data_IF_908541363624
#
_entry.id   IF_908541363624
#
_cell.length_a   1.000
_cell.length_b   1.000
_cell.length_c   1.000
_cell.angle_alpha   90.00
_cell.angle_beta   90.00
_cell.angle_gamma   90.00
#
_symmetry.space_group_name_H-M   'P 1'
#
loop_
_entity.id
_entity.type
_entity.pdbx_description
1 polymer ?
#
# COMPACT_ATOMS: atom_id res chain seq x y z
N UNK A 1 0.45 21.52 18.85
CA UNK A 1 0.13 20.52 17.41
C UNK A 1 -1.03 21.75 17.43
N UNK A 2 -1.53 22.25 16.09
CA UNK A 2 -2.87 23.49 15.96
C UNK A 2 -3.57 22.31 15.14
N UNK A 3 -4.71 22.95 15.73
CA UNK A 3 -6.14 22.17 15.06
C UNK A 3 -6.30 22.04 13.86
N UNK A 4 -5.49 22.96 13.05
CA UNK A 4 -5.06 22.80 11.35
C UNK A 4 -4.46 21.68 10.63
N UNK A 5 -3.42 21.31 11.89
CA UNK A 5 -2.80 20.05 11.54
C UNK A 5 -3.30 18.73 11.48
N UNK A 6 -4.05 18.71 12.70
CA UNK A 6 -4.59 17.48 13.21
C UNK A 6 -6.08 17.09 12.30
N UNK A 7 -6.74 18.58 11.63
CA UNK A 7 -7.54 18.05 10.42
C UNK A 7 -7.02 17.40 9.20
N UNK A 8 -5.60 18.40 8.76
CA UNK A 8 -5.02 17.64 7.51
C UNK A 8 -4.39 16.31 7.64
N UNK A 9 -3.97 16.27 8.74
CA UNK A 9 -3.89 14.36 9.17
C UNK A 9 -5.10 13.76 8.97
N UNK A 10 -6.20 13.70 9.16
CA UNK A 10 -7.46 13.16 9.24
C UNK A 10 -7.74 13.11 7.81
N UNK A 11 -7.95 14.38 7.47
CA UNK A 11 -7.90 14.33 5.79
C UNK A 11 -7.24 13.53 4.52
N UNK A 12 -5.56 13.10 4.85
CA UNK A 12 -4.86 12.33 4.64
C UNK A 12 -5.03 10.59 4.86
N UNK A 13 -5.35 10.49 6.01
CA UNK A 13 -5.60 9.27 6.34
C UNK A 13 -6.97 8.89 5.56
N UNK A 14 -7.94 9.77 5.44
CA UNK A 14 -9.25 9.56 5.02
C UNK A 14 -8.70 9.35 3.40
N UNK A 15 -7.94 10.28 2.74
CA UNK A 15 -7.87 9.46 1.27
C UNK A 15 -6.99 8.41 1.17
N UNK A 16 -6.21 8.18 2.19
CA UNK A 16 -5.37 6.81 1.82
C UNK A 16 -6.24 5.52 1.88
N UNK A 17 -7.24 5.50 2.84
CA UNK A 17 -8.06 4.52 2.86
C UNK A 17 -8.96 4.23 1.74
N UNK A 18 -9.40 5.77 1.31
CA UNK A 18 -10.30 5.73 -0.15
C UNK A 18 -9.44 5.40 -1.11
N UNK A 19 -8.21 5.64 -1.04
CA UNK A 19 -7.08 4.67 -2.27
C UNK A 19 -6.87 3.45 -2.36
N UNK A 20 -6.91 2.86 -0.91
CA UNK A 20 -6.90 1.64 -1.13
C UNK A 20 -8.14 0.88 -1.18
N UNK A 21 -9.19 1.51 -0.93
CA UNK A 21 -10.64 0.39 -1.39
C UNK A 21 -10.51 0.74 -3.06
N UNK A 22 -10.52 1.76 -3.77
CA UNK A 22 -10.26 1.87 -5.04
C UNK A 22 -9.62 0.77 -5.88
N UNK A 23 -8.32 0.88 -5.34
CA UNK A 23 -7.33 -0.18 -5.95
C UNK A 23 -7.79 -1.53 -5.39
N UNK A 24 -8.52 -1.75 -4.64
CA UNK A 24 -9.02 -3.44 -4.03
C UNK A 24 -10.22 -3.53 -5.00
N UNK A 25 -11.43 -2.71 -4.89
CA UNK A 25 -11.90 -2.87 -6.31
C UNK A 25 -11.57 -2.76 -7.83
N UNK A 26 -10.74 -2.19 -8.36
CA UNK A 26 -10.38 -2.92 -9.35
C UNK A 26 -9.35 -4.11 -9.65
N UNK A 27 -8.85 -4.27 -8.61
CA UNK A 27 -8.19 -5.79 -8.54
C UNK A 27 -9.47 -6.67 -8.23
N UNK A 28 -10.21 -6.74 -7.66
CA UNK A 28 -11.43 -8.06 -7.46
C UNK A 28 -12.42 -8.06 -9.18
N UNK A 29 -12.42 -6.32 -9.64
CA UNK A 29 -13.38 -6.39 -10.81
C UNK A 29 -12.60 -7.13 -11.96
N UNK A 30 -10.96 -6.84 -12.10
CA UNK A 30 -10.33 -7.53 -13.08
C UNK A 30 -9.78 -8.76 -12.91
N UNK A 31 -9.57 -9.04 -11.81
CA UNK A 31 -9.83 -10.66 -11.64
C UNK A 31 -10.92 -11.39 -12.06
N UNK A 32 -11.93 -10.95 -11.23
CA UNK A 32 -13.47 -11.52 -11.75
C UNK A 32 -13.31 -11.74 -13.40
N UNK A 33 -13.27 -10.40 -14.60
CA UNK A 33 -13.18 -10.73 -15.36
C UNK A 33 -12.51 -11.25 -16.30
N UNK A 34 -11.38 -12.10 -15.68
CA UNK A 34 -10.12 -12.79 -16.06
C UNK A 34 -10.77 -14.22 -15.71
N UNK A 35 -11.51 -14.21 -14.87
CA UNK A 35 -12.07 -15.68 -14.16
C UNK A 35 -13.05 -16.02 -15.36
N UNK A 36 -13.97 -15.19 -15.60
CA UNK A 36 -15.29 -15.44 -16.56
C UNK A 36 -14.84 -15.57 -17.87
N UNK A 37 -14.08 -15.14 -18.58
CA UNK A 37 -13.68 -14.99 -19.63
C UNK A 37 -13.03 -16.19 -20.21
N UNK A 38 -12.08 -17.08 -18.94
CA UNK A 38 -11.35 -18.05 -18.53
C UNK A 38 -12.14 -19.22 -18.80
N UNK A 39 -13.56 -18.84 -18.17
CA UNK A 39 -14.32 -20.06 -17.87
C UNK A 39 -15.16 -19.90 -19.15
N UNK A 40 -15.41 -18.72 -19.95
CA UNK A 40 -16.40 -18.86 -21.00
C UNK A 40 -15.87 -19.31 -22.15
N UNK A 41 -14.35 -18.77 -22.68
CA UNK A 41 -13.39 -19.17 -23.75
C UNK A 41 -13.25 -20.31 -23.69
N UNK A 42 -13.60 -21.59 -22.70
CA UNK A 42 -13.02 -22.89 -23.00
C UNK A 42 -11.89 -23.10 -22.99
N UNK A 43 -10.86 -22.17 -22.32
CA UNK A 43 -9.20 -22.34 -22.44
C UNK A 43 -8.86 -23.59 -21.87
N UNK A 44 -8.72 -24.75 -22.32
CA UNK A 44 -8.44 -25.88 -21.41
C UNK A 44 -7.37 -26.39 -22.65
N UNK A 45 -6.64 -25.37 -22.78
CA UNK A 45 -5.38 -25.96 -23.91
C UNK A 45 -4.31 -25.14 -23.05
N UNK A 46 -3.52 -26.17 -22.47
CA UNK A 46 -2.43 -26.29 -21.49
C UNK A 46 -2.35 -25.55 -19.73
N UNK A 47 -3.16 -26.03 -19.36
CA UNK A 47 -3.07 -26.46 -17.55
C UNK A 47 -4.00 -26.49 -16.58
N UNK A 48 -5.36 -25.85 -17.27
CA UNK A 48 -6.80 -25.90 -16.82
C UNK A 48 -6.74 -24.42 -15.69
N UNK A 49 -7.22 -24.48 -14.73
CA UNK A 49 -7.28 -23.20 -13.97
C UNK A 49 -6.09 -22.63 -12.91
N UNK A 50 -5.40 -24.11 -13.35
CA UNK A 50 -3.53 -23.74 -12.55
C UNK A 50 -2.91 -22.87 -13.40
N UNK A 51 -2.92 -22.84 -14.97
CA UNK A 51 -2.46 -21.99 -15.72
C UNK A 51 -1.57 -21.10 -14.89
N UNK A 52 0.05 -20.82 -15.23
CA UNK A 52 0.79 -20.14 -14.08
C UNK A 52 0.63 -18.55 -15.22
N UNK A 53 -0.33 -18.25 -15.94
CA UNK A 53 -0.43 -17.47 -16.52
C UNK A 53 -1.47 -16.81 -15.88
N UNK A 54 -2.72 -17.51 -15.71
CA UNK A 54 -3.92 -16.96 -14.86
C UNK A 54 -3.87 -16.06 -13.47
N UNK A 55 -2.58 -17.40 -12.66
CA UNK A 55 -2.50 -16.85 -11.19
C UNK A 55 -1.24 -15.94 -11.26
N UNK A 56 -0.24 -15.87 -11.92
CA UNK A 56 0.73 -14.55 -11.87
C UNK A 56 0.28 -13.36 -11.81
N UNK A 57 -0.78 -12.85 -12.31
CA UNK A 57 -1.46 -11.19 -12.14
C UNK A 57 -2.00 -11.56 -11.22
N UNK A 58 -3.56 -12.05 -10.52
CA UNK A 58 -3.87 -11.93 -9.09
C UNK A 58 -2.77 -12.07 -7.81
N UNK A 59 -1.47 -12.95 -8.28
CA UNK A 59 -0.31 -13.18 -7.16
C UNK A 59 -0.17 -11.87 -7.49
N UNK A 60 1.05 -11.45 -8.02
CA UNK A 60 1.60 -10.34 -8.31
C UNK A 60 1.07 -9.55 -7.74
N UNK A 61 -0.34 -8.78 -8.27
CA UNK A 61 -1.00 -7.51 -8.12
C UNK A 61 -1.35 -7.68 -6.33
N UNK A 62 -1.96 -8.85 -6.06
CA UNK A 62 -2.60 -9.50 -4.61
C UNK A 62 -1.55 -8.81 -3.69
N UNK A 63 -0.11 -9.35 -3.93
CA UNK A 63 1.19 -8.82 -3.06
C UNK A 63 1.36 -7.32 -2.73
N UNK A 64 1.19 -6.61 -4.01
CA UNK A 64 1.31 -5.44 -4.32
C UNK A 64 -0.02 -3.98 -3.42
N UNK A 65 -1.14 -5.04 -3.48
CA UNK A 65 -2.52 -4.85 -2.69
C UNK A 65 -2.31 -5.18 -0.98
N UNK A 66 -1.55 -6.06 -0.95
CA UNK A 66 -1.17 -6.48 0.60
C UNK A 66 -0.35 -5.36 1.38
N UNK A 67 0.60 -5.37 0.29
CA UNK A 67 1.72 -4.14 1.11
C UNK A 67 0.85 -2.86 1.09
N UNK A 68 -0.03 -2.42 0.21
CA UNK A 68 -0.64 -0.65 -0.23
C UNK A 68 -1.36 -0.99 1.47
N UNK A 69 -2.12 -1.89 1.69
CA UNK A 69 -3.35 -2.36 2.83
C UNK A 69 -2.40 -2.58 3.75
N UNK A 70 -1.32 -2.80 4.12
CA UNK A 70 -0.20 -3.10 5.36
C UNK A 70 0.19 -1.72 5.54
N UNK A 71 0.64 -0.97 4.51
CA UNK A 71 0.54 0.70 4.57
C UNK A 71 -0.69 1.18 5.40
N UNK A 72 -1.33 1.17 4.56
CA UNK A 72 -2.86 2.19 4.87
C UNK A 72 -3.41 1.38 6.10
N UNK A 73 -3.32 0.65 6.63
CA UNK A 73 -3.82 -0.08 8.07
C UNK A 73 -3.04 0.42 9.32
N UNK A 74 -1.22 0.81 8.94
CA UNK A 74 -0.45 0.69 9.93
C UNK A 74 -0.07 -1.07 10.47
N UNK A 75 -0.17 -2.00 9.56
CA UNK A 75 0.09 -2.90 10.16
C UNK A 75 1.64 -3.59 10.05
N UNK A 76 1.92 -2.75 9.47
CA UNK A 76 3.69 -3.10 9.30
C UNK A 76 4.74 -2.28 9.98
N UNK A 77 5.16 -2.68 11.53
CA UNK A 77 5.52 -2.66 12.91
C UNK A 77 6.91 -1.67 12.08
N UNK A 78 7.65 -2.19 11.47
CA UNK A 78 9.17 -1.39 10.92
C UNK A 78 8.77 0.20 10.47
N UNK A 79 7.84 0.23 9.71
CA UNK A 79 7.71 1.50 8.72
C UNK A 79 6.92 2.45 9.20
N UNK A 80 5.99 2.16 10.47
CA UNK A 80 4.57 3.24 11.08
C UNK A 80 5.72 4.19 11.69
N UNK A 81 4.56 4.99 11.82
CA UNK A 81 4.56 6.50 12.53
C UNK A 81 5.39 6.74 13.74
N UNK A 82 5.57 5.40 14.17
CA UNK A 82 6.90 5.36 15.57
C UNK A 82 8.05 5.93 14.91
N UNK A 83 8.83 5.31 14.04
CA UNK A 83 9.70 4.81 13.03
C UNK A 83 10.26 6.52 12.33
N UNK A 84 8.93 6.87 11.99
CA UNK A 84 9.40 8.16 11.41
C UNK A 84 9.26 8.99 12.39
N UNK A 85 8.85 8.97 13.39
CA UNK A 85 8.86 10.28 14.63
C UNK A 85 10.27 9.96 14.67
N UNK A 86 10.69 9.10 14.71
CA UNK A 86 12.28 8.54 15.47
C UNK A 86 13.30 9.15 14.29
N UNK A 87 13.32 8.77 13.35
CA UNK A 87 13.89 9.34 12.26
C UNK A 87 14.17 10.85 12.28
N UNK A 88 12.87 11.39 12.24
CA UNK A 88 12.79 13.13 11.96
C UNK A 88 13.49 13.34 13.53
N UNK A 89 13.31 13.15 14.76
CA UNK A 89 14.14 13.02 15.74
C UNK A 89 15.55 13.40 15.89
N UNK A 90 15.90 12.46 15.32
CA UNK A 90 17.57 11.74 14.59
C UNK A 90 18.22 12.98 13.81
N UNK A 91 17.27 13.49 12.46
CA UNK A 91 17.81 14.40 11.99
C UNK A 91 17.68 16.08 12.57
N UNK A 92 16.77 16.26 12.94
CA UNK A 92 16.66 17.46 14.18
C UNK A 92 17.77 17.47 15.08
N UNK A 93 18.31 16.46 16.06
CA UNK A 93 19.45 16.30 16.43
C UNK A 93 20.73 16.29 16.20
N UNK A 94 20.99 15.95 15.10
CA UNK A 94 21.98 15.80 13.65
C UNK A 94 22.06 17.42 13.46
N UNK A 95 21.06 17.76 12.87
CA UNK A 95 21.41 19.36 12.60
C UNK A 95 21.10 20.39 13.67
N UNK A 96 20.93 20.02 14.61
CA UNK A 96 21.06 20.95 16.03
C UNK A 96 22.81 20.85 16.35
N UNK A 97 23.44 20.07 16.71
CA UNK A 97 24.81 19.74 16.59
C UNK A 97 25.28 20.37 15.64
N UNK A 98 25.37 20.39 14.25
CA UNK A 98 26.10 20.45 13.27
C UNK A 98 26.14 22.38 13.55
N UNK A 99 25.11 22.89 14.07
CA UNK A 99 24.83 24.51 13.92
C UNK A 99 25.45 24.65 15.04
N UNK A 100 25.44 23.95 16.66
CA UNK A 100 26.15 24.19 17.41
C UNK A 100 27.93 23.82 17.61
N UNK A 101 28.37 23.59 15.87
CA UNK A 101 29.82 23.47 16.20
C UNK A 101 29.89 24.59 15.24
N UNK A 102 29.33 25.27 14.61
CA UNK A 102 29.68 26.64 14.19
C UNK A 102 29.36 27.79 14.84
N UNK A 103 28.91 27.78 16.34
CA UNK A 103 28.83 29.18 16.91
C UNK A 103 30.11 28.98 17.91
#
# INVERSE_FOLDING_TARGET
>A
MNENDKLERAKKRVAEIKGFYVHLSIYLVINVVILVVHQVNGFHENGGWFAWNTLFTPLFWGIGLAFHGAKVFGWIPFFGKKWEEEQIRKYMERDRKESDKFK
#
